data_IF_926710809642
#
_entry.id   IF_926710809642
#
_cell.length_a   1.000
_cell.length_b   1.000
_cell.length_c   1.000
_cell.angle_alpha   90.00
_cell.angle_beta   90.00
_cell.angle_gamma   90.00
#
_symmetry.space_group_name_H-M   'P 1'
#
loop_
_entity.id
_entity.type
_entity.pdbx_description
1 polymer ?
#
# COMPACT_ATOMS: atom_id res chain seq x y z
N UNK A 1 33.31 -1.11 10.75
CA UNK A 1 34.03 -0.30 10.05
C UNK A 1 32.97 -0.62 8.61
N UNK A 2 31.75 1.04 9.27
CA UNK A 2 30.88 1.56 8.02
C UNK A 2 31.62 1.62 6.81
N UNK A 3 31.28 1.36 5.63
CA UNK A 3 31.75 2.02 4.19
C UNK A 3 30.15 2.62 3.98
N UNK A 4 30.44 3.61 4.35
CA UNK A 4 29.38 4.74 4.06
C UNK A 4 29.83 4.78 2.40
N UNK A 5 29.03 4.21 1.53
CA UNK A 5 29.21 4.08 0.13
C UNK A 5 28.35 5.89 -0.46
N UNK A 6 29.76 6.90 -0.55
CA UNK A 6 29.52 8.13 -0.07
C UNK A 6 29.95 8.61 -2.05
N UNK A 7 29.09 7.25 -2.51
CA UNK A 7 28.97 7.33 -4.49
C UNK A 7 27.35 7.24 -4.49
N UNK A 8 26.68 6.84 -3.45
CA UNK A 8 25.37 6.45 -4.00
C UNK A 8 24.57 7.97 -3.77
N UNK A 9 23.92 8.66 -4.41
CA UNK A 9 22.66 9.46 -4.34
C UNK A 9 21.12 9.04 -4.52
N UNK A 10 20.67 8.69 -3.00
CA UNK A 10 18.73 8.82 -3.04
C UNK A 10 18.49 9.44 -2.36
N UNK A 11 17.67 9.61 -3.23
CA UNK A 11 16.43 10.88 -2.60
C UNK A 11 14.90 10.24 -1.87
N UNK A 12 15.32 10.64 -0.87
CA UNK A 12 13.86 10.20 -0.12
C UNK A 12 12.84 11.01 -0.18
N UNK A 13 11.26 10.91 -0.15
CA UNK A 13 10.08 11.44 0.02
C UNK A 13 9.23 10.80 0.58
N UNK A 14 8.98 11.23 1.52
CA UNK A 14 7.79 10.75 2.52
C UNK A 14 6.63 11.75 2.26
N UNK A 15 5.29 10.81 2.24
CA UNK A 15 4.22 11.80 2.21
C UNK A 15 2.94 10.78 2.82
N UNK A 16 2.62 11.10 4.52
CA UNK A 16 2.16 10.32 4.68
C UNK A 16 0.13 11.20 4.72
N UNK A 17 -0.58 10.22 4.53
CA UNK A 17 -1.97 10.38 4.40
C UNK A 17 -2.40 11.86 5.22
N UNK A 18 -2.24 11.80 6.55
CA UNK A 18 -2.64 12.66 7.20
C UNK A 18 -0.87 13.07 8.54
N UNK A 19 -0.96 14.08 9.46
CA UNK A 19 0.16 14.94 9.97
C UNK A 19 -0.17 14.27 11.02
N UNK A 20 -1.68 13.21 11.37
CA UNK A 20 -1.79 13.07 13.07
C UNK A 20 -2.59 11.87 12.94
N UNK A 21 -2.40 10.66 13.33
CA UNK A 21 -3.12 9.59 13.83
C UNK A 21 -3.48 9.28 15.37
N UNK A 22 -4.45 8.55 15.40
CA UNK A 22 -4.50 7.91 16.93
C UNK A 22 -3.70 6.98 17.26
N UNK A 23 -4.13 6.06 18.32
CA UNK A 23 -2.94 5.15 18.87
C UNK A 23 -3.67 4.08 18.08
N UNK A 24 -2.97 3.09 17.77
CA UNK A 24 -3.45 1.67 17.12
C UNK A 24 -4.49 2.62 15.44
N UNK A 25 -4.22 3.47 15.48
CA UNK A 25 -4.41 3.84 14.01
C UNK A 25 -3.61 3.08 12.95
N UNK A 26 -3.75 2.83 12.00
CA UNK A 26 -3.12 2.39 10.68
C UNK A 26 -2.29 3.92 10.23
N UNK A 27 -1.27 4.06 10.70
CA UNK A 27 0.00 5.25 9.69
C UNK A 27 0.10 4.74 8.13
N UNK A 28 -0.56 5.11 7.15
CA UNK A 28 -0.35 4.93 6.01
C UNK A 28 0.97 5.87 5.32
N UNK A 29 1.43 5.87 4.92
CA UNK A 29 2.85 6.68 3.79
C UNK A 29 3.29 6.03 2.98
N UNK A 30 3.00 7.24 1.58
CA UNK A 30 3.58 6.61 0.61
C UNK A 30 5.07 7.25 0.51
N UNK A 31 5.75 5.85 0.22
CA UNK A 31 7.08 6.52 0.21
C UNK A 31 7.52 6.51 -1.35
N UNK A 32 8.81 7.44 -1.38
CA UNK A 32 9.07 7.68 -2.92
C UNK A 32 11.09 7.71 -2.90
N UNK A 33 11.46 6.53 -3.24
CA UNK A 33 12.68 6.42 -3.20
C UNK A 33 13.21 6.49 -4.78
N UNK A 34 14.46 7.31 -4.86
CA UNK A 34 14.65 7.92 -6.35
C UNK A 34 16.60 7.44 -6.16
N UNK A 35 16.92 6.51 -7.22
CA UNK A 35 18.40 6.65 -7.59
C UNK A 35 18.70 7.57 -8.19
N UNK A 36 19.28 8.72 -7.60
CA UNK A 36 19.98 9.92 -8.32
C UNK A 36 21.37 9.32 -8.89
N UNK A 37 22.39 8.25 -8.52
CA UNK A 37 23.79 8.20 -8.89
C UNK A 37 23.44 7.39 -10.48
N UNK A 38 24.77 7.67 -10.83
CA UNK A 38 24.93 7.20 -12.38
C UNK A 38 24.92 6.02 -12.11
N UNK A 39 25.39 5.38 -11.18
CA UNK A 39 25.34 4.06 -10.70
C UNK A 39 24.18 2.83 -10.54
N UNK A 40 24.27 1.92 -11.66
CA UNK A 40 22.99 1.10 -10.79
C UNK A 40 22.84 0.30 -9.44
N UNK A 41 22.14 -0.26 -8.60
CA UNK A 41 22.34 -0.33 -7.12
C UNK A 41 21.07 -1.36 -7.07
N UNK A 42 21.59 -2.95 -6.24
CA UNK A 42 20.71 -3.54 -5.80
C UNK A 42 20.75 -4.13 -4.65
N UNK A 43 19.15 -3.39 -4.03
CA UNK A 43 18.44 -3.78 -2.79
C UNK A 43 17.89 -4.94 -2.33
N UNK A 44 18.43 -5.82 -1.46
CA UNK A 44 17.46 -6.95 -0.65
C UNK A 44 15.99 -6.14 0.08
N UNK A 45 14.85 -6.25 -0.74
CA UNK A 45 13.92 -6.34 0.41
C UNK A 45 13.58 -7.20 1.59
N UNK A 46 13.99 -8.59 1.51
CA UNK A 46 13.67 -9.36 3.19
C UNK A 46 14.31 -9.10 3.85
N UNK A 47 15.70 -8.47 4.21
CA UNK A 47 16.44 -8.55 5.14
C UNK A 47 15.73 -7.35 6.33
N UNK A 48 15.08 -7.50 7.66
CA UNK A 48 14.82 -6.74 8.77
C UNK A 48 15.55 -5.30 8.77
N UNK A 49 16.37 -5.23 8.27
CA UNK A 49 17.25 -3.77 8.34
C UNK A 49 16.86 -3.14 7.18
N UNK A 50 16.09 -3.06 6.19
CA UNK A 50 15.30 -2.46 4.98
C UNK A 50 14.13 -2.49 5.38
N UNK A 51 13.64 -0.92 5.41
CA UNK A 51 12.27 -0.45 5.28
C UNK A 51 12.04 0.68 5.98
N UNK A 52 10.64 1.68 6.24
CA UNK A 52 10.57 2.24 6.38
C UNK A 52 10.80 2.52 8.17
N UNK A 53 11.47 3.20 9.07
CA UNK A 53 11.35 3.55 10.45
C UNK A 53 10.26 3.95 11.05
N UNK A 54 9.83 4.22 12.51
CA UNK A 54 9.39 5.23 13.04
C UNK A 54 9.98 5.29 14.51
N UNK A 55 10.58 6.30 14.84
CA UNK A 55 11.52 6.79 15.72
C UNK A 55 10.75 7.91 17.02
N UNK A 56 10.68 7.45 18.19
CA UNK A 56 9.95 8.41 19.03
C UNK A 56 11.13 9.63 19.63
N UNK A 57 10.85 10.51 20.30
CA UNK A 57 11.90 11.46 20.45
C UNK A 57 13.00 11.43 21.43
N UNK A 58 13.26 9.89 22.20
CA UNK A 58 13.97 9.56 22.75
C UNK A 58 14.88 8.64 21.92
N UNK A 59 14.75 8.81 20.85
CA UNK A 59 15.31 7.70 19.59
C UNK A 59 15.39 6.16 19.57
N UNK A 60 13.71 5.33 20.22
CA UNK A 60 13.30 4.33 20.02
C UNK A 60 12.89 3.82 19.07
N UNK A 61 12.63 2.99 18.44
CA UNK A 61 12.09 2.42 16.85
C UNK A 61 10.87 1.44 17.25
N UNK A 62 10.25 1.63 16.66
CA UNK A 62 8.72 0.95 16.88
C UNK A 62 9.28 -0.05 16.38
N UNK A 63 8.61 -0.75 17.03
CA UNK A 63 7.95 -2.72 16.85
C UNK A 63 7.24 -2.76 15.54
N UNK A 64 7.68 -3.50 14.99
CA UNK A 64 7.28 -3.91 13.55
C UNK A 64 5.86 -5.31 13.37
N UNK A 65 5.01 -4.55 12.72
CA UNK A 65 3.82 -5.07 12.17
C UNK A 65 3.72 -4.37 11.11
N UNK A 66 4.58 -5.32 9.56
CA UNK A 66 4.47 -4.38 8.61
C UNK A 66 3.35 -5.52 7.13
N UNK A 67 2.78 -4.22 6.78
CA UNK A 67 2.03 -4.71 5.14
C UNK A 67 2.34 -3.75 4.46
N UNK A 68 3.33 -4.53 3.60
CA UNK A 68 4.41 -3.60 2.20
C UNK A 68 3.16 -3.97 1.17
N UNK A 69 2.52 -2.48 0.65
CA UNK A 69 1.64 -2.81 -0.44
C UNK A 69 3.05 -2.27 -1.73
N UNK A 70 3.28 -3.22 -2.21
CA UNK A 70 4.20 -2.42 -3.65
C UNK A 70 3.54 -1.99 -4.85
N UNK A 71 3.46 -0.45 -5.15
CA UNK A 71 3.18 0.27 -6.56
C UNK A 71 4.07 0.82 -7.80
N UNK A 72 4.92 -0.28 -7.92
CA UNK A 72 6.07 0.06 -8.42
C UNK A 72 5.64 0.60 -10.37
N UNK A 73 5.97 2.17 -10.31
CA UNK A 73 6.33 2.04 -11.89
C UNK A 73 7.66 1.97 -12.90
N UNK A 74 8.32 1.08 -13.69
CA UNK A 74 9.53 0.32 -13.73
C UNK A 74 10.37 -0.57 -12.42
N UNK A 75 9.95 -1.68 -13.25
CA UNK A 75 11.37 -2.78 -13.38
C UNK A 75 10.72 -4.20 -13.02
N UNK A 76 12.23 -4.86 -13.72
CA UNK A 76 11.84 -6.35 -13.34
C UNK A 76 11.54 -6.55 -11.93
N UNK A 77 10.70 -7.69 -11.64
CA UNK A 77 10.56 -8.38 -9.96
C UNK A 77 11.26 -9.68 -9.79
N UNK A 78 12.40 -9.29 -9.41
CA UNK A 78 13.59 -10.35 -9.03
C UNK A 78 12.99 -11.03 -7.20
N UNK A 79 12.94 -12.05 -6.89
CA UNK A 79 12.31 -13.18 -6.18
C UNK A 79 12.78 -12.48 -4.91
N UNK A 80 13.87 -11.74 -4.51
CA UNK A 80 13.97 -11.14 -3.42
C UNK A 80 14.87 -10.16 -3.29
N UNK A 81 14.75 -9.32 -4.55
CA UNK A 81 15.50 -7.80 -4.74
C UNK A 81 15.00 -6.91 -5.71
N UNK A 82 15.75 -5.44 -5.00
CA UNK A 82 14.71 -4.60 -6.29
C UNK A 82 16.27 -4.21 -6.97
N UNK A 83 16.23 -4.23 -8.29
CA UNK A 83 17.72 -3.39 -8.76
C UNK A 83 17.30 -2.05 -9.50
N UNK A 84 17.93 -0.89 -9.06
CA UNK A 84 17.58 0.07 -9.41
C UNK A 84 18.39 0.43 -10.26
N UNK A 85 17.84 0.68 -11.62
CA UNK A 85 19.17 1.44 -12.65
C UNK A 85 19.07 3.10 -12.48
N UNK A 86 20.20 3.63 -13.08
CA UNK A 86 20.36 5.03 -13.21
C UNK A 86 19.05 5.66 -13.40
N UNK A 87 18.80 6.64 -12.59
CA UNK A 87 17.60 7.32 -12.12
C UNK A 87 16.31 6.36 -12.01
N UNK A 88 16.26 5.34 -11.40
CA UNK A 88 15.49 4.57 -11.23
C UNK A 88 14.48 5.21 -9.80
N UNK A 89 13.29 5.02 -10.08
CA UNK A 89 11.82 5.35 -9.40
C UNK A 89 11.63 3.71 -8.55
N UNK A 90 11.72 3.65 -7.33
CA UNK A 90 10.68 2.88 -6.74
C UNK A 90 9.57 4.03 -5.47
N UNK A 91 8.49 3.46 -5.75
CA UNK A 91 7.35 3.88 -5.40
C UNK A 91 6.47 2.98 -4.23
N UNK A 92 5.88 2.92 -3.25
CA UNK A 92 5.08 1.64 -2.71
C UNK A 92 4.50 2.45 -1.79
N UNK A 93 3.28 1.88 -0.74
CA UNK A 93 2.40 2.11 0.23
C UNK A 93 2.86 1.51 0.93
N UNK A 94 3.43 2.14 2.64
CA UNK A 94 3.76 1.72 3.28
C UNK A 94 2.32 1.70 4.57
N UNK A 95 2.01 0.47 5.14
CA UNK A 95 0.58 0.63 6.21
C UNK A 95 1.43 -0.46 7.18
N UNK A 96 1.83 0.55 8.98
CA UNK A 96 1.68 -0.52 10.11
C UNK A 96 0.89 -0.03 10.93
N UNK A 97 0.50 -0.85 11.88
CA UNK A 97 -0.46 -1.06 13.09
C UNK A 97 0.38 -0.47 14.37
N UNK A 98 0.50 0.53 14.62
CA UNK A 98 1.29 1.04 15.98
C UNK A 98 0.53 0.40 16.92
N UNK A 99 1.15 -0.68 17.55
CA UNK A 99 0.67 -1.01 18.85
C UNK A 99 0.31 -0.01 20.07
N UNK A 100 -0.84 0.15 20.51
CA UNK A 100 -1.24 1.43 21.49
C UNK A 100 -0.09 1.06 22.74
N UNK A 101 0.39 -0.12 22.82
CA UNK A 101 1.21 -0.37 23.86
C UNK A 101 2.63 -0.30 23.90
N UNK A 102 2.97 -0.19 22.64
CA UNK A 102 4.50 -0.02 22.06
C UNK A 102 4.70 1.66 21.71
N UNK A 103 3.87 2.25 21.91
CA UNK A 103 3.91 3.84 21.95
C UNK A 103 3.15 4.48 22.20
N UNK A 104 3.52 5.82 23.18
CA UNK A 104 2.61 6.49 23.69
C UNK A 104 2.41 7.71 22.82
N UNK A 105 1.24 8.34 23.26
CA UNK A 105 1.11 9.66 22.35
C UNK A 105 2.39 10.70 22.39
N UNK A 106 2.28 11.17 20.71
CA UNK A 106 3.67 11.97 21.05
C UNK A 106 4.59 12.14 19.60
N UNK A 107 5.46 12.85 19.36
CA UNK A 107 5.86 13.11 18.18
C UNK A 107 6.79 11.51 17.60
N UNK A 108 6.51 11.70 16.66
CA UNK A 108 7.35 10.45 16.09
C UNK A 108 8.56 10.75 14.33
N UNK A 109 9.57 10.40 14.39
CA UNK A 109 10.51 10.97 13.06
C UNK A 109 10.12 9.64 12.37
N UNK A 110 9.88 9.45 11.08
CA UNK A 110 9.88 8.58 10.10
C UNK A 110 11.72 9.31 9.12
N UNK A 111 11.99 7.24 9.01
CA UNK A 111 13.04 7.90 8.37
C UNK A 111 12.94 6.09 7.64
N UNK A 112 13.83 6.05 6.44
CA UNK A 112 14.14 5.01 5.57
C UNK A 112 15.28 4.58 5.68
N UNK A 113 15.76 2.84 5.92
CA UNK A 113 16.63 2.37 5.81
C UNK A 113 16.81 1.34 5.14
N UNK A 114 18.13 1.13 4.13
CA UNK A 114 18.41 -0.04 3.30
C UNK A 114 19.33 -0.13 3.22
N UNK A 115 19.52 -1.86 2.94
CA UNK A 115 20.85 -2.38 2.72
C UNK A 115 21.66 -2.67 1.47
N UNK A 116 22.07 -1.95 0.78
CA UNK A 116 23.06 -1.88 -0.47
C UNK A 116 23.72 -3.91 -0.27
N UNK A 117 23.79 -4.33 -1.73
CA UNK A 117 24.31 -5.44 -2.04
C UNK A 117 25.20 -5.43 -3.14
N UNK A 118 26.60 -6.08 -3.12
CA UNK A 118 27.02 -6.30 -4.72
C UNK A 118 26.19 -7.30 -5.81
N UNK A 119 26.63 -7.99 -6.77
CA UNK A 119 25.85 -8.35 -7.59
C UNK A 119 26.20 -9.56 -6.92
N UNK A 120 26.93 -10.26 -6.14
CA UNK A 120 27.04 -11.59 -5.50
C UNK A 120 25.88 -11.96 -4.46
N UNK A 121 24.99 -10.89 -4.09
CA UNK A 121 24.28 -10.63 -2.83
C UNK A 121 24.86 -10.25 -1.81
N UNK A 122 26.45 -9.68 -1.69
CA UNK A 122 27.00 -9.81 -0.19
C UNK A 122 26.83 -8.09 -0.03
N UNK A 123 26.17 -8.08 1.52
CA UNK A 123 25.99 -6.64 1.82
C UNK A 123 27.03 -5.75 1.73
N UNK A 124 27.14 -4.43 1.16
CA UNK A 124 27.90 -3.67 1.06
C UNK A 124 28.07 -2.36 1.72
N UNK A 125 26.96 -2.25 1.59
CA UNK A 125 26.64 -1.33 2.83
C UNK A 125 24.94 -0.62 3.53
N UNK A 126 24.99 0.19 4.05
CA UNK A 126 23.63 0.72 4.67
C UNK A 126 23.36 1.88 3.87
N UNK A 127 22.21 2.54 3.19
CA UNK A 127 22.03 3.89 3.04
C UNK A 127 20.79 4.61 4.13
N UNK A 128 21.13 5.35 4.90
CA UNK A 128 19.69 5.95 6.02
C UNK A 128 19.43 7.33 4.65
N UNK A 129 18.23 6.97 5.23
CA UNK A 129 17.31 8.68 4.59
C UNK A 129 17.87 9.70 5.54
N UNK A 130 18.85 10.84 5.22
CA UNK A 130 18.85 12.07 5.60
C UNK A 130 17.31 12.93 5.58
N UNK A 131 16.39 13.03 4.45
CA UNK A 131 15.57 13.32 4.70
C UNK A 131 14.51 12.48 5.86
N UNK A 132 14.07 12.86 6.58
CA UNK A 132 12.90 13.27 7.93
C UNK A 132 11.56 13.67 7.57
N UNK A 133 10.73 13.09 8.28
CA UNK A 133 9.46 13.62 8.26
C UNK A 133 8.42 12.88 9.55
N UNK A 134 8.15 14.49 10.23
CA UNK A 134 7.38 14.11 11.91
C UNK A 134 5.82 13.33 11.28
N UNK A 135 5.26 12.77 12.34
CA UNK A 135 4.00 12.33 12.32
C UNK A 135 3.43 12.32 14.09
N UNK A 136 2.98 12.53 14.52
CA UNK A 136 2.10 12.95 15.46
C UNK A 136 1.04 11.75 15.87
N UNK A 137 1.08 11.01 16.73
CA UNK A 137 0.46 10.22 17.80
C UNK A 137 -0.08 10.43 18.68
N UNK A 138 -1.91 10.61 18.81
CA UNK A 138 -2.77 11.63 19.46
C UNK A 138 -3.59 10.48 21.08
N UNK A 139 -3.62 10.60 21.80
CA UNK A 139 -4.79 10.02 22.38
C UNK A 139 -6.05 10.25 21.83
N UNK A 140 -7.25 8.53 21.52
CA UNK A 140 -8.32 9.09 21.31
C UNK A 140 -9.31 9.30 22.32
N UNK A 141 -9.97 10.11 22.27
CA UNK A 141 -11.25 10.66 22.93
C UNK A 141 -12.56 10.03 23.02
N UNK A 142 -13.20 10.28 23.56
CA UNK A 142 -15.05 10.18 23.82
C UNK A 142 -15.16 8.68 23.04
N UNK A 143 -16.14 8.73 22.32
CA UNK A 143 -16.49 7.31 20.97
C UNK A 143 -15.27 6.61 20.86
N UNK A 144 -14.14 7.84 20.45
CA UNK A 144 -12.72 6.97 19.77
C UNK A 144 -11.58 6.15 20.80
N UNK A 145 -11.75 6.48 22.17
CA UNK A 145 -11.38 5.76 23.13
C UNK A 145 -12.30 4.38 23.40
N UNK A 146 -13.46 4.58 23.47
CA UNK A 146 -14.36 3.33 23.36
C UNK A 146 -13.97 2.03 22.66
N UNK A 147 -13.98 2.69 21.39
CA UNK A 147 -13.62 1.82 20.01
C UNK A 147 -12.51 1.35 20.34
N UNK A 148 -11.20 2.16 20.73
CA UNK A 148 -10.02 1.58 20.73
C UNK A 148 -9.78 0.55 21.70
N UNK A 149 -10.54 0.63 22.69
CA UNK A 149 -11.03 -0.26 24.00
C UNK A 149 -10.95 -1.46 23.57
N UNK A 150 -11.78 -1.65 22.96
CA UNK A 150 -12.66 -3.04 22.68
C UNK A 150 -11.78 -3.68 21.16
N UNK A 151 -11.15 -2.82 20.43
CA UNK A 151 -10.10 -2.93 19.73
C UNK A 151 -8.51 -4.34 20.41
N UNK A 152 -8.07 -2.98 21.55
CA UNK A 152 -7.21 -3.92 22.03
C UNK A 152 -7.87 -5.20 22.75
N UNK A 153 -9.17 -5.07 23.32
CA UNK A 153 -9.16 -6.70 23.87
C UNK A 153 -9.40 -7.52 22.84
N UNK A 154 -9.70 -7.63 21.47
CA UNK A 154 -9.81 -8.11 20.76
C UNK A 154 -8.58 -8.60 20.17
N UNK A 155 -6.99 -7.93 20.64
CA UNK A 155 -5.81 -8.16 19.97
C UNK A 155 -5.41 -8.88 21.52
N UNK A 156 -5.57 -8.82 22.53
CA UNK A 156 -5.36 -9.33 23.74
C UNK A 156 -5.90 -10.91 23.65
N UNK A 157 -6.75 -10.83 23.59
CA UNK A 157 -7.64 -12.35 23.44
C UNK A 157 -6.45 -13.15 22.48
N UNK A 158 -5.84 -12.83 21.45
CA UNK A 158 -5.40 -13.45 20.37
C UNK A 158 -4.19 -14.03 21.32
N UNK A 159 -3.70 -13.07 22.07
CA UNK A 159 -2.16 -13.05 22.46
C UNK A 159 -2.52 -14.18 23.90
N UNK A 160 -3.67 -14.19 24.24
CA UNK A 160 -3.76 -15.33 25.67
C UNK A 160 -4.24 -16.93 24.89
N UNK A 161 -2.65 -17.08 24.69
CA UNK A 161 -2.33 -18.49 24.38
C UNK A 161 -3.19 -19.59 25.23
N UNK A 162 -3.37 -18.98 26.65
CA UNK A 162 -3.87 -20.22 27.52
C UNK A 162 -5.30 -20.89 27.17
N UNK A 163 -6.03 -19.62 26.81
CA UNK A 163 -7.67 -19.92 26.11
C UNK A 163 -7.61 -20.62 25.36
N UNK A 164 -9.27 -21.15 25.08
CA UNK A 164 -9.58 -22.12 23.94
C UNK A 164 -9.56 -21.48 22.59
N UNK A 165 -9.29 -22.09 21.59
CA UNK A 165 -9.22 -21.40 20.31
C UNK A 165 -10.78 -21.18 19.91
N UNK A 166 -11.91 -22.14 20.15
CA UNK A 166 -12.94 -21.60 19.83
C UNK A 166 -13.88 -20.92 20.80
N UNK A 167 -13.30 -20.47 21.86
CA UNK A 167 -13.43 -19.33 22.89
C UNK A 167 -13.09 -18.01 22.55
N UNK A 168 -11.99 -18.51 22.33
CA UNK A 168 -11.07 -17.04 21.61
C UNK A 168 -11.75 -16.62 20.30
N UNK A 169 -11.92 -17.44 19.26
CA UNK A 169 -12.73 -17.02 18.24
C UNK A 169 -14.30 -16.57 18.37
N UNK A 170 -15.18 -16.92 19.47
CA UNK A 170 -16.27 -16.45 20.01
C UNK A 170 -16.28 -14.93 20.34
N UNK A 171 -15.30 -14.70 21.26
CA UNK A 171 -15.12 -13.60 22.00
C UNK A 171 -14.58 -12.58 21.01
N UNK A 172 -13.73 -13.04 20.15
CA UNK A 172 -13.46 -11.82 18.87
C UNK A 172 -14.29 -11.35 17.57
N UNK A 173 -15.21 -12.68 17.42
CA UNK A 173 -16.79 -12.30 16.57
C UNK A 173 -17.19 -11.42 17.49
N UNK A 174 -17.72 -11.82 18.68
CA UNK A 174 -18.70 -10.64 19.75
C UNK A 174 -17.88 -9.88 19.51
N UNK A 175 -16.81 -8.51 19.55
CA UNK A 175 -15.86 -7.96 19.61
C UNK A 175 -15.90 -7.25 18.52
N UNK A 176 -15.49 -8.01 17.62
CA UNK A 176 -15.89 -7.29 16.22
C UNK A 176 -16.76 -6.89 15.58
N UNK A 177 -18.05 -7.71 15.79
CA UNK A 177 -19.41 -7.80 15.34
C UNK A 177 -19.91 -6.21 16.31
N UNK A 178 -19.51 -5.53 17.88
CA UNK A 178 -19.82 -4.63 18.48
C UNK A 178 -19.14 -3.36 17.57
N UNK A 179 -18.24 -3.30 17.43
CA UNK A 179 -16.97 -2.71 16.34
C UNK A 179 -17.36 -2.02 15.10
N UNK A 180 -18.37 -3.20 14.16
CA UNK A 180 -19.19 -2.60 13.00
C UNK A 180 -20.30 -2.22 13.20
N UNK A 181 -20.89 -2.65 14.56
CA UNK A 181 -22.29 -1.91 14.61
C UNK A 181 -22.51 -0.40 14.95
N UNK A 182 -22.01 -0.25 16.23
CA UNK A 182 -21.38 0.91 16.95
C UNK A 182 -20.53 1.72 16.81
N UNK A 183 -19.23 0.98 16.10
CA UNK A 183 -17.72 2.28 15.81
C UNK A 183 -17.63 2.46 14.28
N UNK A 184 -18.90 2.20 13.34
CA UNK A 184 -17.92 1.55 11.84
C UNK A 184 -17.65 3.13 11.53
N UNK A 185 -17.88 4.31 11.75
CA UNK A 185 -17.77 5.82 12.28
C UNK A 185 -16.22 6.19 12.72
N UNK A 186 -15.66 5.06 13.11
CA UNK A 186 -13.94 5.31 13.51
C UNK A 186 -12.95 4.33 13.34
N UNK A 187 -11.62 4.71 12.96
CA UNK A 187 -10.95 3.93 12.06
C UNK A 187 -10.69 2.42 12.16
N UNK A 188 -11.12 1.79 14.28
CA UNK A 188 -11.16 0.56 14.89
C UNK A 188 -12.42 0.10 14.16
N UNK A 189 -13.43 0.67 13.91
CA UNK A 189 -14.76 -0.07 13.15
C UNK A 189 -14.36 -0.51 11.85
N UNK A 190 -13.76 0.50 11.39
CA UNK A 190 -12.89 0.26 9.67
C UNK A 190 -11.95 -1.02 9.60
N UNK A 191 -11.50 -1.24 10.83
CA UNK A 191 -10.37 -2.54 10.92
C UNK A 191 -11.17 -3.88 11.20
N UNK A 192 -12.29 -3.59 12.07
CA UNK A 192 -13.37 -4.62 11.99
C UNK A 192 -13.84 -5.43 10.98
N UNK A 193 -14.65 -4.00 10.17
CA UNK A 193 -14.77 -4.30 8.62
C UNK A 193 -14.09 -5.11 7.89
N UNK A 194 -12.70 -4.71 7.75
CA UNK A 194 -11.41 -5.55 6.83
C UNK A 194 -11.65 -6.98 7.03
N UNK A 195 -11.41 -7.31 8.50
CA UNK A 195 -11.01 -8.45 8.89
C UNK A 195 -12.62 -9.37 8.91
N UNK A 196 -13.82 -8.25 8.90
CA UNK A 196 -15.07 -9.11 7.89
C UNK A 196 -15.22 -9.35 7.00
N UNK A 197 -14.81 -8.84 6.25
CA UNK A 197 -14.33 -8.64 4.89
C UNK A 197 -13.53 -10.16 4.54
N UNK A 198 -12.53 -10.20 5.08
CA UNK A 198 -11.95 -11.12 4.68
C UNK A 198 -12.07 -12.62 5.25
N UNK A 199 -12.71 -12.34 5.80
CA UNK A 199 -13.78 -13.70 6.09
C UNK A 199 -14.61 -14.13 6.03
N UNK A 200 -15.81 -13.42 5.04
CA UNK A 200 -16.58 -13.34 4.08
C UNK A 200 -15.70 -14.08 2.44
N UNK A 201 -14.92 -13.65 2.21
CA UNK A 201 -14.40 -13.96 0.78
C UNK A 201 -13.61 -15.16 1.08
N UNK A 202 -13.07 -15.55 1.88
CA UNK A 202 -12.78 -16.77 2.31
C UNK A 202 -13.37 -18.01 2.46
N UNK A 203 -14.80 -17.70 3.37
CA UNK A 203 -15.57 -18.58 3.27
C UNK A 203 -16.25 -19.03 2.57
N UNK A 204 -16.93 -17.79 1.53
CA UNK A 204 -18.19 -18.14 1.25
C UNK A 204 -18.48 -17.24 -0.15
N UNK A 205 -16.77 -17.25 -1.21
CA UNK A 205 -16.95 -17.10 -2.76
C UNK A 205 -17.41 -15.82 -3.29
N UNK A 206 -18.02 -14.51 -2.07
CA UNK A 206 -19.21 -13.74 -2.41
C UNK A 206 -17.66 -12.64 -3.11
N UNK A 207 -17.75 -11.37 -4.37
CA UNK A 207 -17.22 -10.79 -4.70
C UNK A 207 -17.07 -9.76 -3.45
N UNK A 208 -15.84 -9.31 -3.54
CA UNK A 208 -15.18 -8.60 -2.41
C UNK A 208 -16.14 -7.15 -2.64
N UNK A 209 -16.04 -6.82 -4.27
CA UNK A 209 -17.51 -5.76 -4.45
C UNK A 209 -18.36 -5.54 -4.17
N UNK A 210 -19.12 -6.80 -4.15
CA UNK A 210 -20.26 -7.00 -3.41
C UNK A 210 -20.83 -6.59 -2.20
N UNK A 211 -19.35 -7.28 -1.48
CA UNK A 211 -19.35 -7.51 0.36
C UNK A 211 -19.35 -6.04 0.64
N UNK A 212 -18.10 -5.66 0.37
CA UNK A 212 -18.13 -4.14 0.24
C UNK A 212 -19.68 -3.20 0.05
N UNK A 213 -20.24 -3.27 -1.09
CA UNK A 213 -21.75 -2.69 -1.67
C UNK A 213 -22.45 -2.76 0.15
N UNK A 214 -22.85 -3.96 0.14
CA UNK A 214 -23.54 -4.91 1.29
C UNK A 214 -23.28 -4.17 2.40
N UNK A 215 -22.18 -3.81 2.97
CA UNK A 215 -21.40 -3.12 4.22
C UNK A 215 -21.32 -1.56 4.17
N UNK A 216 -21.24 -1.01 3.09
CA UNK A 216 -21.71 0.42 3.02
C UNK A 216 -22.89 0.87 2.74
N UNK A 217 -23.53 0.31 2.01
CA UNK A 217 -25.24 -0.17 1.84
C UNK A 217 -25.39 0.37 3.55
N UNK A 218 -25.25 -1.00 4.56
CA UNK A 218 -25.60 -0.65 5.94
C UNK A 218 -25.29 0.18 7.15
N UNK A 219 -23.84 0.49 6.60
CA UNK A 219 -23.17 1.59 7.07
C UNK A 219 -22.25 3.10 6.55
N UNK A 220 -23.32 3.51 6.17
CA UNK A 220 -23.26 4.25 4.42
C UNK A 220 -22.22 5.96 5.06
N UNK A 221 -21.92 5.79 6.63
CA UNK A 221 -21.06 6.89 7.20
C UNK A 221 -19.90 6.23 7.35
N UNK A 222 -19.51 4.72 7.78
CA UNK A 222 -18.56 4.19 8.09
C UNK A 222 -17.05 5.11 7.19
N UNK A 223 -16.22 4.72 8.28
CA UNK A 223 -15.07 5.13 7.17
C UNK A 223 -14.49 3.72 6.52
N UNK A 224 -15.10 2.62 5.93
CA UNK A 224 -15.14 2.21 4.85
C UNK A 224 -15.26 2.69 3.52
N UNK A 225 -16.59 3.50 3.87
CA UNK A 225 -16.95 3.90 2.19
C UNK A 225 -15.83 4.74 1.74
N UNK A 226 -15.12 5.64 1.90
CA UNK A 226 -14.17 6.40 1.09
C UNK A 226 -13.35 5.54 0.55
N UNK A 227 -12.78 4.78 1.43
CA UNK A 227 -11.56 3.62 1.28
C UNK A 227 -12.65 2.53 0.01
N UNK A 228 -13.40 2.25 -0.12
CA UNK A 228 -14.62 1.13 -1.01
C UNK A 228 -14.87 1.73 -2.34
N UNK A 229 -15.15 3.21 -2.37
CA UNK A 229 -15.70 3.97 -3.50
C UNK A 229 -14.71 3.80 -5.26
N UNK A 230 -13.42 3.46 -4.68
CA UNK A 230 -12.48 3.18 -6.04
C UNK A 230 -13.08 1.53 -6.70
N UNK A 231 -13.89 0.76 -5.83
CA UNK A 231 -14.40 -0.31 -6.30
C UNK A 231 -15.43 -0.32 -6.77
N UNK A 232 -16.66 0.92 -6.32
CA UNK A 232 -17.96 1.26 -6.88
C UNK A 232 -18.52 1.68 -8.65
N UNK A 233 -18.96 1.21 -9.37
CA UNK A 233 -19.55 2.23 -10.59
C UNK A 233 -19.33 3.10 -10.06
N UNK A 234 -20.16 3.92 -11.06
CA UNK A 234 -20.64 5.67 -10.99
C UNK A 234 -22.02 5.29 -10.63
N UNK A 235 -22.81 4.54 -10.72
CA UNK A 235 -24.71 4.40 -10.28
C UNK A 235 -24.38 4.51 -9.00
N UNK A 236 -23.28 3.20 -8.43
CA UNK A 236 -23.24 3.10 -6.94
C UNK A 236 -22.31 4.09 -5.85
N UNK A 237 -22.15 5.47 -6.97
CA UNK A 237 -21.03 6.11 -6.17
C UNK A 237 -22.36 7.18 -5.89
N UNK A 238 -22.85 7.51 -7.18
CA UNK A 238 -24.00 8.50 -6.94
C UNK A 238 -25.06 7.98 -6.31
N UNK A 239 -25.33 7.20 -6.45
CA UNK A 239 -26.34 6.70 -4.78
C UNK A 239 -25.30 7.29 -3.30
N UNK A 240 -24.21 6.70 -3.02
CA UNK A 240 -23.98 6.89 -1.74
C UNK A 240 -23.71 8.91 -1.29
N UNK A 241 -23.62 9.27 -2.91
CA UNK A 241 -23.40 10.47 -3.22
C UNK A 241 -24.82 11.51 -2.03
N UNK A 242 -25.90 10.89 -2.42
CA UNK A 242 -27.08 11.20 -2.58
C UNK A 242 -27.53 11.14 -1.16
N UNK A 243 -27.18 9.76 -0.47
CA UNK A 243 -27.36 8.98 0.66
C UNK A 243 -26.35 9.86 1.68
N UNK A 244 -25.16 10.05 1.54
CA UNK A 244 -24.35 11.13 2.68
C UNK A 244 -23.65 12.30 1.91
N UNK A 245 -24.15 13.36 1.60
CA UNK A 245 -23.91 14.75 1.29
C UNK A 245 -22.46 14.89 1.31
N UNK A 246 -21.97 14.61 2.71
CA UNK A 246 -20.55 14.80 3.08
C UNK A 246 -19.29 14.26 2.49
N UNK A 247 -19.63 13.35 1.30
CA UNK A 247 -18.79 12.53 0.43
C UNK A 247 -18.66 13.57 -0.54
N UNK A 248 -19.32 14.14 -0.99
CA UNK A 248 -19.32 14.63 -2.86
C UNK A 248 -18.02 15.07 -3.54
N UNK A 249 -17.69 15.59 -2.39
CA UNK A 249 -16.55 16.38 -3.41
C UNK A 249 -15.76 14.91 -3.24
N UNK A 250 -15.22 13.89 -2.07
CA UNK A 250 -14.30 13.02 -2.77
C UNK A 250 -15.04 11.89 -3.69
N UNK A 251 -16.54 12.16 -3.92
CA UNK A 251 -16.98 11.22 -4.94
C UNK A 251 -16.58 11.62 -6.38
N UNK A 252 -16.80 13.04 -6.25
CA UNK A 252 -16.42 13.79 -7.80
C UNK A 252 -14.83 13.94 -7.92
N UNK A 253 -14.03 13.65 -7.07
CA UNK A 253 -12.63 13.30 -7.16
C UNK A 253 -12.60 12.01 -7.83
N UNK A 254 -12.92 10.72 -7.24
CA UNK A 254 -12.94 9.05 -7.74
C UNK A 254 -13.62 9.05 -9.07
N UNK A 255 -14.76 10.19 -9.19
CA UNK A 255 -15.17 9.62 -10.72
C UNK A 255 -13.96 10.47 -12.14
N UNK A 256 -13.89 11.74 -11.63
CA UNK A 256 -12.64 12.17 -12.24
C UNK A 256 -11.37 11.22 -12.58
N UNK A 257 -10.47 10.89 -11.29
CA UNK A 257 -9.55 10.47 -11.40
C UNK A 257 -9.97 9.05 -12.59
N UNK A 258 -10.95 7.87 -12.14
CA UNK A 258 -11.47 7.33 -13.19
C UNK A 258 -11.50 7.57 -15.04
N UNK A 259 -12.34 8.91 -14.97
CA UNK A 259 -12.26 9.14 -16.27
C UNK A 259 -10.86 9.67 -17.00
N UNK A 260 -9.91 9.89 -15.98
CA UNK A 260 -8.64 9.92 -16.44
C UNK A 260 -8.21 8.89 -16.76
N UNK A 261 -8.06 7.77 -16.09
CA UNK A 261 -7.30 6.48 -16.03
C UNK A 261 -7.95 5.99 -17.20
N UNK A 262 -9.19 5.78 -17.73
CA UNK A 262 -10.27 5.10 -18.53
C UNK A 262 -9.68 5.95 -20.25
N UNK A 263 -8.78 7.58 -19.89
CA UNK A 263 -9.28 8.29 -21.22
C UNK A 263 -7.45 7.12 -21.67
N UNK A 264 -6.37 7.21 -20.57
CA UNK A 264 -5.08 6.48 -20.18
C UNK A 264 -4.77 5.76 -20.85
N UNK A 265 -5.79 4.30 -20.55
CA UNK A 265 -6.13 2.61 -20.92
C UNK A 265 -6.36 2.94 -22.51
N UNK A 266 -7.24 3.82 -22.83
CA UNK A 266 -7.60 3.87 -24.12
C UNK A 266 -6.53 4.28 -25.42
N UNK A 267 -5.24 5.26 -24.62
CA UNK A 267 -4.62 5.73 -25.34
C UNK A 267 -2.96 5.00 -25.65
N UNK A 268 -2.90 3.92 -24.17
CA UNK A 268 -2.30 3.01 -24.27
C UNK A 268 -2.49 1.48 -24.68
N UNK A 269 -3.98 1.18 -25.11
CA UNK A 269 -4.32 0.22 -26.17
C UNK A 269 -4.01 0.47 -27.89
N UNK A 270 -4.61 1.65 -28.00
CA UNK A 270 -4.14 2.12 -29.02
C UNK A 270 -2.72 1.94 -29.47
N UNK A 271 -1.65 2.30 -28.56
CA UNK A 271 -0.32 2.35 -29.10
C UNK A 271 0.04 0.90 -28.77
N UNK A 272 -0.49 0.00 -28.36
CA UNK A 272 -0.27 -1.45 -28.44
C UNK A 272 -0.73 -1.99 -29.66
N UNK A 273 -1.76 -1.55 -30.45
CA UNK A 273 -2.10 -2.35 -31.17
C UNK A 273 -1.49 -2.04 -32.90
N UNK A 274 -1.11 -0.25 -32.76
CA UNK A 274 0.00 0.32 -33.56
C UNK A 274 0.95 -0.49 -33.54
N UNK A 275 1.72 -0.97 -32.34
CA UNK A 275 3.05 -1.67 -32.19
C UNK A 275 2.74 -2.91 -33.00
N UNK A 276 2.14 -3.27 -32.41
CA UNK A 276 1.81 -4.77 -33.02
C UNK A 276 1.76 -4.57 -34.56
N UNK A 277 1.23 -4.06 -34.82
CA UNK A 277 0.81 -3.72 -36.65
C UNK A 277 2.40 -3.33 -37.27
N UNK A 278 3.16 -2.92 -36.73
CA UNK A 278 4.22 -2.09 -37.12
C UNK A 278 5.29 -3.79 -37.00
N UNK A 279 5.33 -4.41 -36.20
CA UNK A 279 6.25 -5.54 -36.21
C UNK A 279 5.88 -6.44 -37.03
N UNK A 280 4.65 -6.77 -37.48
CA UNK A 280 3.82 -7.53 -38.67
C UNK A 280 4.17 -6.97 -39.81
N UNK A 281 4.36 -6.04 -40.04
CA UNK A 281 4.88 -5.07 -41.33
C UNK A 281 6.07 -5.37 -41.56
N UNK A 282 6.98 -4.79 -40.29
CA UNK A 282 8.42 -5.16 -40.46
C UNK A 282 9.13 -6.90 -40.53
N UNK A 283 7.93 -7.86 -40.25
CA UNK A 283 8.17 -9.09 -40.73
C UNK A 283 8.06 -9.62 -41.87
N UNK A 284 6.67 -8.55 -42.61
CA UNK A 284 6.14 -9.03 -43.66
C UNK A 284 7.79 -8.40 -44.56
N UNK A 285 8.30 -6.99 -44.16
CA UNK A 285 9.22 -6.84 -45.59
C UNK A 285 10.57 -7.47 -44.96
N UNK A 286 10.63 -8.24 -43.71
CA UNK A 286 11.71 -9.36 -43.92
C UNK A 286 11.65 -9.86 -45.21
N UNK A 287 10.97 -11.06 -44.46
CA UNK A 287 10.29 -12.32 -45.22
C UNK A 287 10.00 -11.95 -46.96
N UNK A 288 9.59 -10.75 -47.23
CA UNK A 288 9.82 -10.28 -48.88
C UNK A 288 11.23 -9.61 -49.28
N UNK A 289 12.15 -9.21 -48.53
CA UNK A 289 13.74 -9.06 -48.91
C UNK A 289 14.03 -10.60 -49.01
N UNK A 290 14.10 -11.49 -47.85
CA UNK A 290 14.65 -12.54 -48.14
C UNK A 290 14.45 -13.40 -49.55
N UNK A 291 12.70 -13.07 -49.98
CA UNK A 291 12.22 -13.86 -51.43
C UNK A 291 12.97 -13.07 -52.55
N UNK A 292 13.58 -11.99 -52.04
CA UNK A 292 13.94 -11.06 -53.42
C UNK A 292 15.46 -11.39 -53.57
N UNK A 293 15.97 -11.45 -52.22
CA UNK A 293 17.48 -11.70 -52.16
C UNK A 293 17.80 -13.30 -52.69
N UNK A 294 17.29 -14.46 -52.61
CA UNK A 294 16.91 -15.83 -53.41
C UNK A 294 16.71 -15.67 -54.72
N UNK A 295 16.04 -14.73 -55.25
CA UNK A 295 15.62 -13.97 -56.76
C UNK A 295 17.11 -13.35 -57.49
N UNK A 296 17.93 -13.18 -56.51
CA UNK A 296 19.17 -12.11 -56.95
C UNK A 296 19.90 -13.45 -57.31
N UNK A 297 20.65 -14.31 -56.32
CA UNK A 297 21.21 -15.58 -55.98
C UNK A 297 21.05 -16.09 -57.18
N UNK A 298 20.06 -16.33 -58.03
CA UNK A 298 19.64 -16.97 -59.49
C UNK A 298 19.97 -16.53 -60.41
N UNK A 299 20.03 -15.42 -60.93
CA UNK A 299 20.87 -14.91 -61.94
C UNK A 299 22.42 -14.86 -62.21
#
# INVERSE_FOLDING_TARGET
MFLICAQLEFSFMFFPRKDSFYISEPVVILVRIENKSSTPVTVYYLDFKTGLKIMNEKGEIARRELYLNYLATSKVFLPDSVYFSPQGLLVYRWHSIIPGDSFPPGRYRLFFSMRVVDERGIPTGEIISSDTHTIWIIPPEGRMREAMKLWNECERVIEDVKRDPDEQRRIRKEILRKLIREYHDTPYGLHAHYRYLLSLYCTSHISIVDSLRFLCQRYPRSFLLPTAMIYFDASTILYFKQKVPEIAEYAEHIVKKRKKARKARKKLLKREDIRRKLEELEKARKELYERYRDKEDLR
#
